data_IF_974453127138
#
_entry.id   IF_974453127138
#
_cell.length_a   1.000
_cell.length_b   1.000
_cell.length_c   1.000
_cell.angle_alpha   90.00
_cell.angle_beta   90.00
_cell.angle_gamma   90.00
#
_symmetry.space_group_name_H-M   'P 1'
#
loop_
_entity.id
_entity.type
_entity.pdbx_description
1 polymer ?
#
# COMPACT_ATOMS: atom_id res chain seq x y z
N UNK A 1 -12.59 -3.20 -7.97
CA UNK A 1 -12.09 -3.00 -7.37
C UNK A 1 -11.88 -2.80 -5.53
N UNK A 2 -11.71 -3.50 -4.88
CA UNK A 2 -11.68 -2.96 -3.44
C UNK A 2 -10.18 -2.23 -2.81
N UNK A 3 -10.54 -1.28 -1.59
CA UNK A 3 -9.51 -0.43 -1.76
C UNK A 3 -8.39 -1.15 -1.63
N UNK A 4 -8.40 -2.28 -0.95
CA UNK A 4 -6.96 -2.56 -0.97
C UNK A 4 -6.60 -2.99 -2.23
N UNK A 5 -7.03 -3.17 -3.47
CA UNK A 5 -6.94 -3.73 -4.61
C UNK A 5 -6.05 -2.23 -5.60
N UNK A 6 -6.91 -0.78 -4.86
CA UNK A 6 -6.44 0.50 -5.52
C UNK A 6 -5.11 0.82 -4.79
N UNK A 7 -5.04 0.60 -3.45
CA UNK A 7 -3.80 1.22 -2.79
C UNK A 7 -2.61 0.39 -2.96
N UNK A 8 -3.10 -1.06 -3.26
CA UNK A 8 -1.64 -2.00 -4.11
C UNK A 8 -1.46 -1.82 -5.36
N UNK A 9 -2.45 -1.00 -6.18
CA UNK A 9 -1.59 -0.57 -7.50
C UNK A 9 -0.93 0.61 -7.17
N UNK A 10 -0.79 1.26 -6.30
CA UNK A 10 0.14 2.16 -6.19
C UNK A 10 1.38 1.90 -5.71
N UNK A 11 1.85 0.54 -5.04
CA UNK A 11 3.00 0.16 -4.57
C UNK A 11 4.06 -0.18 -5.80
N UNK A 12 5.23 0.43 -5.71
CA UNK A 12 5.87 0.18 -7.07
C UNK A 12 5.94 -1.00 -7.10
N UNK A 13 6.52 -1.59 -8.27
CA UNK A 13 6.52 -3.18 -8.82
C UNK A 13 7.76 -3.74 -8.30
N UNK A 14 8.92 -2.49 -8.31
CA UNK A 14 10.39 -3.02 -7.76
C UNK A 14 10.23 -3.83 -6.53
N UNK A 15 9.31 -3.30 -5.38
CA UNK A 15 9.40 -3.53 -3.98
C UNK A 15 8.34 -4.98 -4.09
N UNK A 16 7.45 -5.12 -4.95
CA UNK A 16 6.78 -6.23 -5.12
C UNK A 16 7.77 -7.23 -5.74
N UNK A 17 8.22 -7.39 -6.76
CA UNK A 17 9.51 -8.38 -7.77
C UNK A 17 10.67 -8.49 -6.51
N UNK A 18 10.95 -7.88 -5.44
CA UNK A 18 11.78 -8.39 -4.78
C UNK A 18 11.35 -9.27 -3.51
N UNK A 19 10.08 -9.06 -2.88
CA UNK A 19 9.45 -9.95 -2.07
C UNK A 19 9.38 -11.11 -2.39
N UNK A 20 9.39 -12.49 -2.13
CA UNK A 20 8.87 -13.70 -2.58
C UNK A 20 7.26 -13.87 -2.80
N UNK A 21 7.17 -14.74 -3.92
CA UNK A 21 5.64 -14.10 -4.75
C UNK A 21 4.69 -15.04 -2.82
N UNK A 22 5.21 -16.20 -2.19
CA UNK A 22 4.56 -16.29 -1.28
C UNK A 22 4.18 -15.49 0.08
N UNK A 23 5.17 -14.36 0.35
CA UNK A 23 4.91 -13.51 1.23
C UNK A 23 4.17 -12.12 0.53
N UNK A 24 3.96 -12.26 -1.07
CA UNK A 24 3.27 -11.38 -1.14
C UNK A 24 1.76 -10.48 -0.77
N UNK A 25 1.29 -11.62 -0.71
CA UNK A 25 -0.48 -11.68 -0.15
C UNK A 25 0.50 -11.08 1.26
N UNK A 26 0.84 -11.64 1.71
CA UNK A 26 0.81 -11.42 3.27
C UNK A 26 1.16 -10.08 3.72
N UNK A 27 2.36 -9.35 2.95
CA UNK A 27 3.41 -8.31 3.13
C UNK A 27 1.85 -7.36 2.67
N UNK A 28 1.15 -7.43 1.82
CA UNK A 28 0.28 -6.12 0.80
C UNK A 28 -0.81 -6.24 2.11
N UNK A 29 -1.66 -6.88 2.40
CA UNK A 29 -2.79 -6.96 3.35
C UNK A 29 -2.00 -6.69 4.65
N UNK A 30 -0.99 -6.99 5.20
CA UNK A 30 -0.45 -6.14 6.59
C UNK A 30 -0.46 -4.77 6.14
N UNK A 31 0.04 -4.21 5.12
CA UNK A 31 -0.07 -3.08 5.03
C UNK A 31 -1.07 -2.14 4.92
N UNK A 32 -2.12 -2.95 4.19
CA UNK A 32 -3.32 -2.27 4.03
C UNK A 32 -4.15 -2.22 5.39
N UNK A 33 -3.96 -3.27 6.25
CA UNK A 33 -4.57 -3.15 7.50
C UNK A 33 -3.60 -1.90 8.46
N UNK A 34 -2.68 -1.91 8.27
CA UNK A 34 -2.15 -0.87 9.25
C UNK A 34 -2.57 0.37 8.66
N UNK A 35 -2.36 0.86 7.03
CA UNK A 35 -3.14 1.85 6.63
C UNK A 35 -4.97 2.16 7.27
N UNK A 36 -5.24 1.18 6.82
CA UNK A 36 -6.82 0.93 7.56
C UNK A 36 -7.17 1.46 8.96
N UNK A 37 -6.14 1.26 10.02
CA UNK A 37 -6.08 0.98 11.43
C UNK A 37 -5.54 2.48 11.58
N UNK A 38 -4.34 3.05 10.65
CA UNK A 38 -3.81 4.66 11.05
C UNK A 38 -4.29 6.09 10.69
N UNK A 39 -4.41 5.40 9.30
CA UNK A 39 -4.97 6.27 8.39
C UNK A 39 -6.56 6.50 8.00
N UNK A 40 -7.41 5.82 8.63
CA UNK A 40 -8.62 5.42 8.55
C UNK A 40 -9.47 6.21 7.11
N UNK A 41 -9.00 7.92 7.39
CA UNK A 41 -10.17 8.66 6.83
C UNK A 41 -9.35 8.85 5.15
N UNK A 42 -7.76 8.74 4.68
CA UNK A 42 -7.26 7.97 3.66
C UNK A 42 -7.67 7.26 2.93
N UNK A 43 -7.99 6.18 4.28
CA UNK A 43 -8.34 4.70 3.02
C UNK A 43 -9.96 4.68 2.92
N UNK A 44 -10.47 5.14 3.48
CA UNK A 44 -12.04 5.46 3.20
C UNK A 44 -12.51 5.71 1.50
N UNK A 45 -11.77 7.03 1.49
CA UNK A 45 -11.36 7.80 0.19
C UNK A 45 -11.03 6.32 -0.64
N UNK A 46 -10.61 5.29 -0.97
CA UNK A 46 -10.47 4.34 -1.61
C UNK A 46 -11.66 3.23 -1.71
N UNK A 47 -12.17 3.36 -1.00
CA UNK A 47 -13.41 2.51 -0.67
C UNK A 47 -14.09 2.19 -2.22
N UNK A 48 -15.00 1.46 -2.39
CA UNK A 48 -15.77 0.65 -3.55
C UNK A 48 -16.80 2.09 -4.09
N UNK A 49 -16.92 2.82 -4.98
CA UNK A 49 -17.96 3.46 -5.69
C UNK A 49 -17.19 5.19 -5.00
N UNK A 50 -16.09 5.41 -4.19
CA UNK A 50 -15.27 6.60 -4.40
C UNK A 50 -14.29 6.64 -5.44
N UNK A 51 -14.10 7.64 -5.51
CA UNK A 51 -13.07 7.98 -6.51
C UNK A 51 -12.18 9.01 -6.04
N UNK A 52 -10.87 8.64 -5.82
CA UNK A 52 -9.70 9.24 -4.66
C UNK A 52 -8.96 10.36 -5.44
N UNK A 53 -9.29 11.29 -5.07
CA UNK A 53 -8.40 12.67 -5.83
C UNK A 53 -7.24 12.72 -5.54
N UNK A 54 -6.17 13.19 -6.77
CA UNK A 54 -5.42 13.49 -7.15
C UNK A 54 -4.89 13.94 -6.01
N UNK A 55 -4.84 14.17 -4.83
CA UNK A 55 -4.00 14.58 -3.40
C UNK A 55 -4.19 13.56 -2.76
N UNK A 56 -4.64 12.94 -2.49
CA UNK A 56 -5.32 11.50 -1.77
C UNK A 56 -4.44 10.84 -2.77
N UNK A 57 -4.71 10.31 -3.76
CA UNK A 57 -3.49 9.37 -4.39
C UNK A 57 -2.65 9.63 -4.40
N UNK A 58 -1.70 10.52 -4.64
CA UNK A 58 -0.38 11.10 -3.84
C UNK A 58 -0.13 10.88 -2.03
N UNK A 59 -0.82 11.20 -1.70
CA UNK A 59 -0.54 10.71 -0.27
C UNK A 59 -0.80 9.09 0.04
N UNK A 60 -1.86 8.63 -0.28
CA UNK A 60 -1.85 7.19 -0.56
C UNK A 60 -0.46 6.47 -1.43
N UNK A 61 -0.14 7.13 -1.67
CA UNK A 61 1.30 6.70 -2.64
C UNK A 61 2.39 6.44 -2.06
N UNK A 62 2.47 7.70 -1.33
CA UNK A 62 4.02 8.26 -0.80
C UNK A 62 3.65 7.28 0.88
N UNK A 63 2.55 7.26 1.18
CA UNK A 63 2.23 6.28 2.95
C UNK A 63 2.44 5.03 2.29
N UNK A 64 1.98 4.16 1.73
CA UNK A 64 2.25 2.70 1.10
C UNK A 64 3.62 2.29 1.05
N UNK A 65 3.99 3.21 0.02
CA UNK A 65 5.96 3.08 -0.64
C UNK A 65 6.44 3.65 0.49
N UNK A 66 6.27 4.50 1.20
CA UNK A 66 7.21 4.42 2.68
C UNK A 66 7.52 3.16 3.36
N UNK A 67 6.13 2.83 3.83
CA UNK A 67 5.93 1.54 4.33
C UNK A 67 6.43 -0.01 3.75
N UNK A 68 6.71 -0.19 2.58
CA UNK A 68 7.53 -0.83 2.27
C UNK A 68 8.89 -0.66 1.64
N UNK A 69 9.54 0.32 1.84
CA UNK A 69 10.59 0.85 1.93
C UNK A 69 11.41 0.90 3.09
N UNK A 70 10.65 1.13 4.13
CA UNK A 70 11.03 1.15 5.65
C UNK A 70 11.51 -1.04 5.64
N UNK A 71 9.87 -1.61 5.67
CA UNK A 71 10.11 -2.76 5.66
C UNK A 71 11.46 -3.58 4.60
N UNK A 72 11.92 -2.80 3.57
CA UNK A 72 12.68 -3.53 2.66
C UNK A 72 14.08 -3.20 2.90
N UNK A 73 14.05 -2.37 3.62
CA UNK A 73 15.44 -1.27 4.54
C UNK A 73 15.58 -2.76 5.73
N UNK A 74 14.89 -2.93 6.52
CA UNK A 74 14.69 -3.64 7.45
C UNK A 74 15.76 -4.77 7.45
N UNK A 75 14.70 -5.43 5.80
CA UNK A 75 15.26 -7.07 5.20
C UNK A 75 16.48 -7.10 4.49
N UNK A 76 17.00 -5.71 4.42
CA UNK A 76 18.59 -5.78 3.54
C UNK A 76 17.72 -5.88 2.33
N UNK A 77 16.78 -5.74 1.87
CA UNK A 77 16.69 -6.02 0.20
C UNK A 77 16.45 -4.35 -0.74
N UNK A 78 16.88 -3.31 0.04
CA UNK A 78 17.38 -2.34 -0.98
C UNK A 78 18.87 -1.78 -0.55
#
# INVERSE_FOLDING_TARGET
MTANEKIIALVKPEYLKKIPAIFRKHATERTCKLIAREHPDLYSAFEKGVEPTEEEKQQMTKLVNGIFEERMKKHKML
#
